data_IF_925671687799
#
_entry.id   IF_925671687799
#
_cell.length_a   1.000
_cell.length_b   1.000
_cell.length_c   1.000
_cell.angle_alpha   90.00
_cell.angle_beta   90.00
_cell.angle_gamma   90.00
#
_symmetry.space_group_name_H-M   'P 1'
#
loop_
_entity.id
_entity.type
_entity.pdbx_description
1 polymer ?
#
# COMPACT_ATOMS: atom_id res chain seq x y z
N UNK A 1 25.08 -24.30 -6.24
CA UNK A 1 24.27 -22.88 -6.46
C UNK A 1 23.25 -22.93 -6.81
N UNK A 2 22.31 -23.32 -6.19
CA UNK A 2 21.05 -22.97 -6.63
C UNK A 2 20.49 -21.48 -6.66
N UNK A 3 19.78 -21.33 -7.72
CA UNK A 3 19.45 -19.91 -8.46
C UNK A 3 18.70 -18.84 -7.19
N UNK A 4 19.34 -17.51 -7.27
CA UNK A 4 18.19 -16.35 -6.98
C UNK A 4 17.45 -16.25 -8.07
N UNK A 5 16.12 -16.39 -7.98
CA UNK A 5 14.97 -16.03 -9.06
C UNK A 5 14.45 -14.72 -8.39
N UNK A 6 14.51 -13.78 -9.20
CA UNK A 6 13.67 -12.67 -8.77
C UNK A 6 12.03 -12.82 -9.41
N UNK A 7 11.22 -12.06 -9.10
CA UNK A 7 9.97 -12.42 -9.22
C UNK A 7 9.10 -11.37 -10.10
N UNK A 8 9.75 -10.07 -10.01
CA UNK A 8 8.74 -8.81 -10.92
C UNK A 8 9.72 -7.64 -11.01
N UNK A 9 9.81 -7.12 -11.94
CA UNK A 9 11.12 -6.04 -12.71
C UNK A 9 12.49 -6.38 -12.12
N UNK A 10 13.01 -7.62 -11.84
CA UNK A 10 14.13 -8.38 -11.55
C UNK A 10 15.18 -7.43 -12.02
N UNK A 11 15.03 -7.30 -13.15
CA UNK A 11 16.43 -6.80 -14.35
C UNK A 11 15.87 -4.97 -14.04
N UNK A 12 14.80 -4.23 -13.27
CA UNK A 12 14.99 -3.06 -13.79
C UNK A 12 15.07 -2.72 -11.98
N UNK A 13 14.80 -3.10 -10.91
CA UNK A 13 14.85 -2.81 -9.85
C UNK A 13 15.90 -3.48 -8.74
N UNK A 14 16.69 -2.96 -8.11
CA UNK A 14 17.78 -3.22 -7.81
C UNK A 14 18.05 -4.41 -6.91
N UNK A 15 16.89 -5.29 -6.33
CA UNK A 15 16.44 -6.30 -5.61
C UNK A 15 18.04 -6.67 -4.96
N UNK A 16 18.62 -7.13 -5.63
CA UNK A 16 19.70 -8.16 -5.91
C UNK A 16 21.05 -7.25 -4.50
N UNK A 17 20.52 -5.75 -4.96
CA UNK A 17 21.52 -4.83 -4.43
C UNK A 17 20.80 -4.34 -2.82
N UNK A 18 19.94 -4.32 -2.63
CA UNK A 18 19.41 -4.31 -1.70
C UNK A 18 18.85 -5.15 -0.65
N UNK A 19 18.93 -6.70 -1.24
CA UNK A 19 19.15 -8.23 0.12
C UNK A 19 20.55 -7.71 0.44
N UNK A 20 21.15 -7.72 -0.46
CA UNK A 20 22.89 -8.04 -0.31
C UNK A 20 23.29 -6.85 0.95
N UNK A 21 22.48 -5.82 1.27
CA UNK A 21 22.79 -5.04 2.71
C UNK A 21 21.87 -5.37 3.87
N UNK A 22 21.49 -6.56 3.77
CA UNK A 22 20.41 -7.02 4.91
C UNK A 22 21.15 -8.46 5.47
N UNK A 23 21.12 -8.75 6.48
CA UNK A 23 21.37 -10.26 6.78
C UNK A 23 20.38 -10.87 7.21
N UNK A 24 19.58 -11.71 6.84
CA UNK A 24 18.71 -13.00 7.71
C UNK A 24 18.44 -13.35 8.86
N UNK A 25 17.52 -12.79 9.86
CA UNK A 25 17.67 -12.92 11.49
C UNK A 25 15.98 -13.40 11.49
N UNK A 26 15.82 -14.64 11.92
CA UNK A 26 14.79 -15.29 12.10
C UNK A 26 14.00 -14.46 13.57
N UNK A 27 15.08 -14.15 14.35
CA UNK A 27 14.13 -13.68 15.62
C UNK A 27 14.99 -12.46 15.98
N UNK A 28 14.59 -11.38 15.67
CA UNK A 28 14.99 -10.44 15.93
C UNK A 28 13.92 -8.94 16.85
N UNK A 29 13.69 -9.54 18.00
CA UNK A 29 12.94 -8.75 18.53
C UNK A 29 13.13 -7.41 19.09
N UNK A 30 14.34 -6.66 18.70
CA UNK A 30 14.73 -5.78 19.46
C UNK A 30 14.72 -3.67 18.78
N UNK A 31 15.25 -4.24 17.66
CA UNK A 31 15.63 -3.27 16.77
C UNK A 31 15.58 -3.07 15.21
N UNK A 32 14.25 -2.41 14.82
CA UNK A 32 14.61 -2.16 13.08
C UNK A 32 15.81 -2.47 12.42
N UNK A 33 15.92 -2.99 11.43
CA UNK A 33 16.58 -3.38 10.52
C UNK A 33 17.69 -2.12 10.45
N UNK A 34 18.78 -1.81 10.60
CA UNK A 34 20.16 -1.02 9.96
C UNK A 34 20.84 -1.34 8.52
N UNK A 35 20.58 -0.67 7.40
CA UNK A 35 21.29 -1.14 6.36
C UNK A 35 22.55 -1.18 6.15
N UNK A 36 23.58 -1.88 5.45
CA UNK A 36 24.64 -1.99 5.39
C UNK A 36 24.97 -0.53 4.70
N UNK A 37 24.55 -0.43 3.83
CA UNK A 37 24.69 0.91 2.97
C UNK A 37 23.77 1.90 2.94
N UNK A 38 23.46 3.25 3.50
CA UNK A 38 22.55 4.24 3.04
C UNK A 38 22.22 3.95 1.73
N UNK A 39 23.45 4.48 1.06
CA UNK A 39 23.91 4.76 -0.04
C UNK A 39 22.71 3.57 -1.54
N UNK A 40 23.14 2.39 -0.80
CA UNK A 40 22.24 1.66 -1.46
C UNK A 40 20.84 1.40 -1.12
N UNK A 41 20.25 1.67 -0.27
CA UNK A 41 18.93 1.95 -0.11
C UNK A 41 18.32 3.01 -0.71
N UNK A 42 19.34 3.73 -0.49
CA UNK A 42 18.56 5.45 -1.13
C UNK A 42 18.42 4.81 -2.97
N UNK A 43 19.47 4.72 -3.41
CA UNK A 43 19.69 4.20 -4.92
C UNK A 43 18.11 3.08 -5.07
N UNK A 44 18.01 2.42 -3.85
CA UNK A 44 16.59 1.49 -4.07
C UNK A 44 15.28 2.20 -4.38
N UNK A 45 15.49 2.78 -3.25
CA UNK A 45 14.13 3.91 -3.38
C UNK A 45 13.91 4.85 -4.06
N UNK A 46 15.42 5.39 -4.45
CA UNK A 46 15.09 6.34 -6.18
C UNK A 46 14.57 5.72 -7.03
N UNK A 47 15.07 4.66 -7.59
CA UNK A 47 15.26 3.86 -8.70
C UNK A 47 13.41 3.02 -8.99
N UNK A 48 12.73 2.82 -7.69
CA UNK A 48 11.47 2.01 -7.18
C UNK A 48 10.42 3.16 -7.34
N UNK A 49 10.33 4.85 -6.75
CA UNK A 49 9.96 5.45 -7.06
C UNK A 49 9.56 5.91 -7.94
N UNK A 50 10.86 6.20 -8.87
CA UNK A 50 10.60 6.71 -10.53
C UNK A 50 10.18 5.27 -11.25
N UNK A 51 10.54 4.35 -11.27
CA UNK A 51 9.65 3.45 -11.43
C UNK A 51 8.03 3.27 -11.62
N UNK A 52 7.92 3.44 -10.23
CA UNK A 52 6.32 3.90 -9.93
C UNK A 52 5.39 5.02 -10.52
N UNK A 53 6.24 6.31 -10.49
CA UNK A 53 6.07 7.64 -11.49
C UNK A 53 5.76 6.87 -12.92
N UNK A 54 6.77 6.25 -13.61
CA UNK A 54 6.87 6.13 -14.68
C UNK A 54 5.64 4.85 -15.18
N UNK A 55 5.54 4.36 -14.82
CA UNK A 55 4.44 3.51 -15.10
C UNK A 55 2.79 3.35 -14.77
N UNK A 56 3.19 5.00 -13.58
CA UNK A 56 1.66 5.26 -13.23
C UNK A 56 1.20 6.37 -14.44
N UNK A 57 2.06 7.64 -15.22
CA UNK A 57 2.39 8.07 -15.77
C UNK A 57 1.36 7.72 -17.78
N UNK A 58 2.00 6.10 -17.56
CA UNK A 58 1.87 5.10 -18.60
C UNK A 58 0.48 4.55 -18.38
N UNK A 59 0.36 3.85 -17.37
CA UNK A 59 -1.44 3.82 -17.00
C UNK A 59 -2.16 4.87 -17.07
N UNK A 60 -1.80 6.41 -16.78
CA UNK A 60 -2.97 7.43 -16.79
C UNK A 60 -3.18 7.35 -18.46
N UNK A 61 -2.35 7.38 -19.22
CA UNK A 61 -2.38 7.58 -20.52
C UNK A 61 -3.54 6.82 -21.50
N UNK A 62 -4.10 5.69 -20.60
CA UNK A 62 -4.46 4.77 -20.86
C UNK A 62 -6.51 5.40 -21.42
N UNK A 63 -6.67 6.45 -19.88
CA UNK A 63 -7.88 7.40 -19.95
C UNK A 63 -7.53 8.90 -20.90
N UNK A 64 -9.03 9.10 -20.96
CA UNK A 64 -9.30 10.76 -21.58
C UNK A 64 -8.57 11.28 -20.92
N UNK A 65 -8.09 12.52 -21.43
CA UNK A 65 -7.94 13.71 -20.91
C UNK A 65 -8.30 14.80 -19.97
N UNK A 66 -7.73 14.87 -18.30
CA UNK A 66 -8.73 15.55 -17.13
C UNK A 66 -9.87 17.26 -17.56
N UNK A 67 -8.57 17.67 -18.44
CA UNK A 67 -9.07 18.59 -18.59
C UNK A 67 -10.49 18.74 -19.74
N UNK A 68 -10.35 17.62 -20.11
CA UNK A 68 -11.92 17.03 -21.91
C UNK A 68 -12.40 16.32 -20.74
N UNK A 69 -12.99 15.75 -19.49
CA UNK A 69 -13.72 14.93 -19.23
C UNK A 69 -14.84 16.07 -17.76
N UNK A 70 -15.94 16.29 -18.66
CA UNK A 70 -17.13 16.95 -18.03
C UNK A 70 -17.56 15.99 -17.41
N UNK A 71 -17.11 15.36 -16.30
CA UNK A 71 -18.13 14.51 -14.99
C UNK A 71 -19.55 15.24 -15.14
N UNK A 72 -20.57 13.95 -14.82
CA UNK A 72 -21.69 14.16 -15.11
C UNK A 72 -21.86 14.52 -13.36
N UNK A 73 -23.07 15.28 -13.09
CA UNK A 73 -23.64 15.54 -11.74
C UNK A 73 -24.29 14.56 -11.02
N UNK A 74 -25.45 13.78 -11.92
CA UNK A 74 -25.98 12.70 -11.39
C UNK A 74 -25.75 11.33 -12.19
N UNK A 75 -25.75 10.13 -11.89
CA UNK A 75 -26.08 9.15 -12.27
C UNK A 75 -24.83 8.21 -11.71
N UNK A 76 -24.53 6.94 -11.97
CA UNK A 76 -23.77 5.71 -11.42
C UNK A 76 -22.18 6.20 -11.14
N UNK A 77 -21.92 6.18 -10.56
CA UNK A 77 -20.09 6.07 -10.47
C UNK A 77 -19.01 5.01 -10.92
N UNK A 78 -20.13 3.87 -10.83
CA UNK A 78 -19.46 2.32 -10.64
C UNK A 78 -20.77 1.46 -11.44
N UNK A 79 -20.35 0.49 -12.68
CA UNK A 79 -21.59 -0.23 -12.47
C UNK A 79 -22.47 -1.24 -11.84
N UNK A 80 -23.48 -1.84 -12.41
CA UNK A 80 -23.82 -2.77 -11.44
C UNK A 80 -23.15 -4.26 -11.44
N UNK A 81 -22.54 -4.90 -12.48
CA UNK A 81 -22.19 -5.86 -12.44
C UNK A 81 -21.08 -5.90 -11.00
N UNK A 82 -19.92 -4.53 -10.74
CA UNK A 82 -19.32 -4.23 -9.96
C UNK A 82 -19.94 -4.39 -8.56
N UNK A 83 -20.85 -3.89 -8.98
CA UNK A 83 -21.93 -3.51 -7.33
C UNK A 83 -22.47 -4.96 -6.98
N UNK A 84 -22.80 -6.31 -7.63
CA UNK A 84 -22.80 -7.01 -7.73
C UNK A 84 -22.15 -8.00 -6.96
N UNK A 85 -21.03 -8.14 -7.69
CA UNK A 85 -19.69 -8.65 -7.43
C UNK A 85 -19.40 -8.87 -6.45
N UNK A 86 -19.42 -7.04 -5.63
CA UNK A 86 -18.85 -6.72 -4.13
C UNK A 86 -20.02 -6.20 -3.45
N UNK A 87 -20.64 -6.98 -2.70
CA UNK A 87 -21.94 -6.31 -1.94
C UNK A 87 -21.84 -6.30 -0.82
N UNK A 88 -20.40 -6.88 -0.46
CA UNK A 88 -19.67 -6.05 1.17
C UNK A 88 -19.23 -4.91 1.43
N UNK A 89 -18.95 -4.06 0.29
CA UNK A 89 -18.65 -2.78 -0.07
C UNK A 89 -18.89 -1.82 -0.84
N UNK A 90 -19.85 -2.38 -1.84
CA UNK A 90 -21.08 -1.40 -2.82
C UNK A 90 -22.42 -1.81 -3.02
N UNK A 91 -23.18 -1.02 -2.55
CA UNK A 91 -24.59 -0.78 -2.64
C UNK A 91 -25.04 0.28 -3.94
N UNK A 92 -26.56 0.50 -4.06
CA UNK A 92 -27.16 1.45 -4.82
C UNK A 92 -27.24 2.43 -4.41
N UNK A 93 -26.72 3.18 -3.09
CA UNK A 93 -26.27 4.69 -2.32
C UNK A 93 -25.15 5.32 -2.64
N UNK A 94 -24.08 3.99 -2.33
CA UNK A 94 -23.01 4.56 -2.82
C UNK A 94 -22.30 4.35 -4.17
N UNK A 95 -23.22 3.86 -4.90
CA UNK A 95 -23.28 4.03 -6.40
C UNK A 95 -23.74 5.46 -6.82
N UNK A 96 -24.68 5.80 -6.43
CA UNK A 96 -24.85 7.51 -6.86
C UNK A 96 -24.07 8.31 -6.68
N UNK A 97 -23.57 9.42 -7.63
CA UNK A 97 -22.90 10.78 -7.56
C UNK A 97 -23.42 11.98 -6.51
N UNK A 98 -25.15 12.35 -7.29
CA UNK A 98 -25.33 12.96 -6.27
C UNK A 98 -25.78 12.80 -4.90
N UNK A 99 -25.78 11.91 -4.61
CA UNK A 99 -25.75 11.35 -2.87
C UNK A 99 -24.48 11.73 -2.52
N UNK A 100 -23.13 11.71 -2.73
CA UNK A 100 -22.11 12.09 -2.36
C UNK A 100 -21.92 13.70 -2.53
N UNK A 101 -22.59 14.31 -3.70
CA UNK A 101 -22.22 15.89 -3.89
C UNK A 101 -23.65 16.63 -2.65
N UNK A 102 -24.35 15.65 -2.12
CA UNK A 102 -25.28 16.20 -0.91
C UNK A 102 -24.53 16.09 0.40
N UNK A 103 -23.94 15.32 0.71
CA UNK A 103 -23.74 14.89 1.85
C UNK A 103 -22.32 15.77 1.71
N UNK A 104 -21.39 15.91 1.11
CA UNK A 104 -20.52 17.07 1.03
C UNK A 104 -20.42 17.97 1.77
N UNK A 105 -22.05 18.52 1.55
CA UNK A 105 -22.62 20.07 2.16
C UNK A 105 -21.80 20.51 3.08
N UNK A 106 -21.27 21.71 3.57
CA UNK A 106 -20.61 22.40 4.76
C UNK A 106 -21.74 22.16 5.58
N UNK A 107 -21.50 21.21 7.04
CA UNK A 107 -22.35 21.19 8.23
C UNK A 107 -21.81 22.29 9.10
N UNK A 108 -20.63 22.68 9.21
CA UNK A 108 -20.32 23.88 9.72
C UNK A 108 -19.04 24.61 9.45
N UNK A 109 -19.57 25.97 10.03
CA UNK A 109 -17.76 26.69 9.18
C UNK A 109 -17.08 26.47 10.19
N UNK A 110 -15.91 26.71 9.51
CA UNK A 110 -14.25 26.30 10.17
C UNK A 110 -14.31 27.70 11.05
N UNK A 111 -14.05 28.14 12.06
CA UNK A 111 -13.50 29.14 12.44
C UNK A 111 -12.90 30.03 12.13
N UNK A 112 -12.88 30.85 10.93
CA UNK A 112 -12.00 31.34 9.71
C UNK A 112 -11.95 31.11 8.81
N UNK A 113 -12.64 30.38 8.13
CA UNK A 113 -12.84 30.36 6.86
C UNK A 113 -13.60 30.96 6.10
N UNK A 114 -13.36 31.99 5.02
CA UNK A 114 -14.44 32.98 4.60
C UNK A 114 -15.25 32.32 3.27
N UNK A 115 -14.53 30.88 3.02
CA UNK A 115 -16.24 30.13 2.41
C UNK A 115 -15.95 28.89 3.00
N UNK A 116 -17.48 28.30 3.32
CA UNK A 116 -17.61 26.94 3.68
C UNK A 116 -16.98 26.05 2.85
N UNK A 117 -15.94 25.09 2.83
CA UNK A 117 -15.87 23.90 1.70
C UNK A 117 -16.31 22.89 2.29
N UNK A 118 -16.73 22.57 0.93
CA UNK A 118 -17.06 20.49 1.11
C UNK A 118 -16.52 20.10 1.96
N UNK A 119 -16.83 18.77 2.59
CA UNK A 119 -15.92 18.42 3.61
C UNK A 119 -16.90 16.77 3.74
N UNK A 120 -16.07 15.75 4.00
CA UNK A 120 -16.44 14.77 4.58
C UNK A 120 -15.82 14.14 6.13
N UNK A 121 -16.61 13.25 6.44
CA UNK A 121 -16.26 12.41 7.30
C UNK A 121 -16.19 11.23 8.05
N UNK A 122 -15.52 10.71 8.70
CA UNK A 122 -15.46 9.25 9.06
C UNK A 122 -16.87 8.81 8.91
N UNK A 123 -17.88 9.30 9.05
CA UNK A 123 -19.25 8.66 8.31
C UNK A 123 -19.70 8.47 6.83
N UNK A 124 -18.36 8.93 6.36
CA UNK A 124 -18.48 8.81 4.83
C UNK A 124 -17.55 8.20 3.93
N UNK A 125 -16.53 6.87 5.28
CA UNK A 125 -15.72 6.18 4.83
C UNK A 125 -16.20 5.32 4.10
N UNK A 126 -17.49 4.98 3.93
CA UNK A 126 -17.70 3.95 2.51
C UNK A 126 -17.57 4.49 1.06
N UNK A 127 -17.73 6.10 1.08
CA UNK A 127 -16.82 6.34 0.05
C UNK A 127 -15.55 6.12 -0.36
N UNK A 128 -15.20 6.15 0.52
CA UNK A 128 -13.33 5.67 0.72
C UNK A 128 -13.41 4.48 -0.06
N UNK A 129 -14.18 3.36 0.75
CA UNK A 129 -14.04 1.93 -0.01
C UNK A 129 -14.88 2.26 -1.29
N UNK A 130 -15.22 2.46 -1.83
CA UNK A 130 -15.84 2.94 -3.09
C UNK A 130 -14.42 3.51 -3.92
N UNK A 131 -13.32 4.11 -3.55
CA UNK A 131 -12.51 4.26 -4.03
C UNK A 131 -11.33 3.58 -4.05
N UNK A 132 -11.26 2.82 -2.89
CA UNK A 132 -10.27 1.36 -2.99
C UNK A 132 -11.01 1.16 -3.76
N UNK A 133 -11.72 0.13 -3.61
CA UNK A 133 -12.44 -1.24 -4.99
C UNK A 133 -12.63 0.02 -6.61
N UNK A 134 -12.37 0.62 -6.49
CA UNK A 134 -12.14 1.68 -8.27
C UNK A 134 -10.77 1.39 -8.25
N UNK A 135 -10.06 1.83 -7.56
CA UNK A 135 -8.59 1.63 -7.95
C UNK A 135 -8.01 -0.35 -8.56
N UNK A 136 -8.64 -0.97 -7.27
CA UNK A 136 -8.44 -2.54 -7.76
C UNK A 136 -9.07 -2.82 -8.92
N UNK A 137 -9.96 -2.16 -9.58
CA UNK A 137 -10.89 -2.75 -10.08
C UNK A 137 -10.95 -2.23 -11.84
N UNK A 138 -10.09 -0.89 -11.60
CA UNK A 138 -9.28 -0.57 -12.88
C UNK A 138 -10.71 0.20 -13.88
N UNK A 139 -11.65 1.01 -12.90
CA UNK A 139 -13.01 1.69 -13.44
C UNK A 139 -12.41 3.44 -13.65
N UNK A 140 -12.55 3.50 -15.10
CA UNK A 140 -12.10 5.04 -15.51
C UNK A 140 -13.02 5.94 -14.93
N UNK A 141 -14.51 6.09 -15.15
CA UNK A 141 -15.40 6.63 -14.45
C UNK A 141 -15.20 7.08 -13.14
N UNK A 142 -15.49 5.96 -12.26
CA UNK A 142 -15.25 6.44 -10.70
C UNK A 142 -13.95 6.87 -10.41
N UNK A 143 -12.98 6.65 -11.25
CA UNK A 143 -11.54 7.14 -10.92
C UNK A 143 -11.21 9.25 -11.13
N UNK A 144 -11.83 8.82 -12.13
CA UNK A 144 -12.45 10.59 -13.08
C UNK A 144 -13.21 11.31 -12.63
N UNK A 145 -14.35 11.11 -12.37
CA UNK A 145 -15.83 11.64 -12.00
C UNK A 145 -15.30 12.42 -10.66
N UNK A 146 -15.15 11.61 -9.66
CA UNK A 146 -14.52 12.86 -8.24
C UNK A 146 -13.12 13.42 -7.80
N UNK A 147 -12.18 13.19 -9.10
CA UNK A 147 -11.57 14.13 -8.88
C UNK A 147 -11.75 15.11 -9.51
N UNK A 148 -12.55 15.68 -10.51
CA UNK A 148 -12.61 16.71 -10.88
C UNK A 148 -13.77 17.50 -10.67
N UNK A 149 -14.37 17.19 -9.48
CA UNK A 149 -15.24 17.72 -8.66
C UNK A 149 -14.77 18.20 -7.58
N UNK A 150 -14.76 19.83 -7.35
CA UNK A 150 -14.74 20.23 -5.88
C UNK A 150 -15.66 20.30 -5.38
N UNK A 151 -16.90 19.69 -5.74
CA UNK A 151 -17.79 19.15 -4.70
C UNK A 151 -17.65 17.96 -3.65
N UNK A 152 -16.98 17.16 -4.44
CA UNK A 152 -16.35 16.31 -3.76
C UNK A 152 -15.12 15.98 -3.40
N UNK A 153 -15.14 16.51 -1.95
CA UNK A 153 -13.09 16.20 -1.74
C UNK A 153 -12.75 15.31 -1.36
N UNK A 154 -12.38 14.41 -2.20
CA UNK A 154 -11.53 13.34 -1.89
C UNK A 154 -10.45 13.40 -1.50
N UNK A 155 -9.88 14.02 -1.20
CA UNK A 155 -8.07 13.96 -0.65
C UNK A 155 -8.93 14.26 1.45
N UNK A 156 -10.18 14.46 1.59
CA UNK A 156 -10.24 14.57 2.46
C UNK A 156 -10.98 12.68 2.93
N UNK A 157 -10.54 11.88 2.22
CA UNK A 157 -11.11 10.39 2.22
C UNK A 157 -9.54 10.01 2.49
N UNK A 158 -8.57 10.21 2.11
CA UNK A 158 -6.75 10.55 1.73
C UNK A 158 -6.60 9.91 3.35
N UNK A 159 -6.31 10.09 4.28
CA UNK A 159 -5.74 9.76 5.66
C UNK A 159 -7.18 9.59 6.45
N UNK A 160 -8.48 8.77 6.60
CA UNK A 160 -9.21 8.59 7.73
C UNK A 160 -9.05 8.17 8.68
N UNK A 161 -8.91 8.32 10.15
CA UNK A 161 -8.77 7.62 11.59
C UNK A 161 -9.56 7.86 12.63
N UNK A 162 -9.96 6.23 13.26
CA UNK A 162 -10.38 6.94 14.14
C UNK A 162 -10.10 5.47 15.33
N UNK A 163 -9.04 5.75 15.86
CA UNK A 163 -7.96 4.92 16.39
C UNK A 163 -7.05 3.96 15.97
N UNK A 164 -7.64 4.07 14.63
CA UNK A 164 -6.60 3.17 13.58
C UNK A 164 -7.44 3.87 12.14
N UNK A 165 -5.96 3.85 11.31
CA UNK A 165 -6.22 4.19 9.75
C UNK A 165 -6.78 3.50 8.92
N UNK A 166 -8.11 4.25 8.32
CA UNK A 166 -8.76 3.33 6.92
C UNK A 166 -9.17 4.33 5.99
N UNK A 167 -8.38 4.93 5.18
CA UNK A 167 -8.37 6.26 4.56
C UNK A 167 -8.43 4.93 3.43
N UNK A 168 -8.25 5.87 2.03
CA UNK A 168 -7.82 5.39 0.64
C UNK A 168 -6.65 5.30 -0.09
N UNK A 169 -5.49 5.88 1.52
CA UNK A 169 -4.45 5.61 1.45
C UNK A 169 -3.71 4.40 2.28
N UNK A 170 -4.43 3.38 2.33
CA UNK A 170 -4.19 2.18 2.60
C UNK A 170 -3.95 1.25 1.96
N UNK A 171 -4.55 1.46 0.82
CA UNK A 171 -4.26 0.73 -0.34
C UNK A 171 -2.63 0.87 -1.16
N UNK A 172 -1.83 2.03 -1.14
CA UNK A 172 -0.95 2.35 -1.46
C UNK A 172 0.20 1.89 -0.48
N UNK A 173 -0.32 1.67 0.82
CA UNK A 173 0.39 1.42 2.23
C UNK A 173 0.45 -0.18 2.23
N UNK A 174 -0.41 -0.72 1.75
CA UNK A 174 -1.04 -2.39 2.05
C UNK A 174 -0.28 -2.99 0.43
N UNK A 175 -0.55 -2.28 -0.14
CA UNK A 175 0.63 -3.41 -1.44
C UNK A 175 1.81 -3.01 -1.64
N UNK A 176 2.52 -1.76 -0.81
CA UNK A 176 3.76 -1.51 -0.87
C UNK A 176 4.46 -2.52 -0.23
N UNK A 177 3.99 -2.41 1.21
CA UNK A 177 4.72 -3.27 1.67
C UNK A 177 4.42 -4.73 1.70
N UNK A 178 3.57 -5.28 1.17
CA UNK A 178 3.81 -6.65 0.73
C UNK A 178 4.44 -6.60 -0.78
N UNK A 179 4.52 -5.92 -1.34
CA UNK A 179 5.43 -5.75 -2.78
C UNK A 179 7.14 -5.71 -2.45
N UNK A 180 7.13 -5.00 -1.42
CA UNK A 180 8.77 -4.79 -0.94
C UNK A 180 9.28 -6.03 -0.33
N UNK A 181 8.01 -6.30 0.82
CA UNK A 181 8.75 -7.82 1.43
C UNK A 181 8.75 -8.65 0.77
N UNK A 182 7.80 -9.62 -0.41
CA UNK A 182 7.88 -10.72 -0.36
C UNK A 182 8.98 -10.78 -1.86
N UNK A 183 8.82 -9.47 -2.67
CA UNK A 183 10.76 -9.45 -3.22
C UNK A 183 11.79 -9.46 -3.08
N UNK A 184 11.84 -8.92 -1.83
CA UNK A 184 13.02 -9.06 -0.24
C UNK A 184 13.50 -10.10 -0.23
N UNK A 185 12.10 -11.18 0.33
CA UNK A 185 12.27 -12.75 0.90
C UNK A 185 12.35 -13.77 -0.41
N UNK A 186 12.58 -13.35 -1.79
CA UNK A 186 12.72 -13.63 -2.57
C UNK A 186 14.24 -13.83 -3.26
N UNK A 187 14.71 -11.95 -3.29
CA UNK A 187 15.88 -12.06 -3.41
C UNK A 187 17.55 -12.28 -2.52
N UNK A 188 16.68 -12.50 -1.38
CA UNK A 188 17.48 -13.13 0.03
C UNK A 188 17.92 -14.66 -0.34
N UNK A 189 16.98 -15.23 -1.31
CA UNK A 189 16.75 -16.59 -1.33
C UNK A 189 16.31 -17.76 0.24
N UNK A 190 15.66 -17.07 0.64
CA UNK A 190 15.06 -17.31 2.11
C UNK A 190 13.66 -18.16 1.97
N UNK A 191 12.69 -17.94 0.29
CA UNK A 191 11.84 -18.58 0.47
C UNK A 191 12.55 -20.30 0.32
N UNK A 192 13.15 -20.48 -0.66
CA UNK A 192 13.16 -22.09 0.24
C UNK A 192 13.34 -22.91 0.95
N UNK A 193 13.76 -22.23 1.91
CA UNK A 193 13.80 -22.81 3.72
C UNK A 193 12.70 -22.41 4.73
N UNK A 194 11.65 -21.92 3.80
CA UNK A 194 10.48 -21.89 4.83
C UNK A 194 11.11 -20.79 5.82
N UNK A 195 11.80 -20.68 6.35
CA UNK A 195 12.13 -19.92 7.33
C UNK A 195 11.43 -18.56 7.74
N UNK A 196 11.35 -18.28 6.82
CA UNK A 196 10.63 -16.78 7.21
C UNK A 196 9.09 -16.93 7.59
N UNK A 197 8.51 -17.96 7.30
CA UNK A 197 7.24 -18.26 8.29
C UNK A 197 7.20 -18.16 9.65
N UNK A 198 8.30 -18.58 10.22
CA UNK A 198 8.11 -18.43 11.64
C UNK A 198 8.87 -17.31 12.48
N UNK A 199 8.49 -15.77 11.61
CA UNK A 199 9.34 -14.74 11.96
C UNK A 199 7.76 -13.82 12.27
N UNK A 200 8.14 -13.33 13.34
CA UNK A 200 6.59 -12.53 14.10
C UNK A 200 6.64 -11.42 13.12
N UNK A 201 7.42 -10.74 12.45
CA UNK A 201 7.28 -9.72 10.88
C UNK A 201 6.51 -10.66 10.35
N UNK A 202 6.60 -11.61 9.19
CA UNK A 202 5.83 -12.46 8.82
C UNK A 202 4.33 -12.73 9.02
N UNK A 203 4.13 -12.77 10.38
CA UNK A 203 2.99 -13.24 10.97
C UNK A 203 2.10 -11.89 10.76
N UNK A 204 2.90 -10.70 11.33
CA UNK A 204 2.33 -8.98 11.57
C UNK A 204 1.99 -8.56 9.96
N UNK A 205 3.11 -9.09 9.09
CA UNK A 205 2.79 -8.80 7.55
C UNK A 205 1.18 -9.45 7.26
N UNK A 206 0.89 -10.86 7.31
CA UNK A 206 0.20 -11.60 6.99
C UNK A 206 -1.42 -11.14 7.32
N UNK A 207 -1.07 -10.94 8.92
CA UNK A 207 -2.38 -10.38 9.82
C UNK A 207 -2.74 -8.87 9.60
N UNK A 208 -1.74 -7.85 8.71
CA UNK A 208 -2.08 -6.91 8.57
C UNK A 208 -2.69 -6.79 6.99
N UNK A 209 -2.68 -7.71 6.26
CA UNK A 209 -3.13 -7.82 4.98
C UNK A 209 -4.08 -8.68 4.45
N UNK A 210 -4.62 -9.40 5.33
CA UNK A 210 -5.90 -10.04 5.61
C UNK A 210 -6.86 -9.79 6.69
N UNK A 211 -6.42 -8.61 7.75
CA UNK A 211 -7.27 -8.40 8.71
C UNK A 211 -8.67 -7.73 8.36
N UNK A 212 -9.51 -7.79 9.29
CA UNK A 212 -10.92 -7.26 9.08
C UNK A 212 -10.90 -5.96 9.96
N UNK A 213 -10.90 -4.88 8.77
CA UNK A 213 -10.63 -3.77 9.56
C UNK A 213 -12.04 -2.99 9.09
N UNK A 214 -12.20 -1.84 9.92
CA UNK A 214 -13.08 -0.82 9.24
C UNK A 214 -12.83 -0.58 7.74
N UNK A 215 -14.10 -1.24 7.30
CA UNK A 215 -14.02 0.05 5.54
C UNK A 215 -12.61 -1.09 4.92
N UNK A 216 -13.02 -2.18 5.18
CA UNK A 216 -11.59 -3.18 4.23
C UNK A 216 -11.04 -3.36 2.99
N UNK A 217 -11.71 -2.83 2.12
CA UNK A 217 -11.49 -2.95 0.87
C UNK A 217 -10.43 -2.72 0.10
N UNK A 218 -9.49 -1.98 1.18
CA UNK A 218 -8.01 -1.95 0.65
C UNK A 218 -7.19 -3.38 0.63
N UNK A 219 -8.12 -4.74 1.77
CA UNK A 219 -7.39 -5.43 1.44
C UNK A 219 -7.39 -6.60 0.79
N UNK A 220 -8.45 -6.07 -0.20
CA UNK A 220 -9.76 -7.22 -1.61
C UNK A 220 -8.02 -8.02 -1.97
N UNK A 221 -7.02 -7.38 -2.66
CA UNK A 221 -6.55 -7.72 -3.37
C UNK A 221 -5.34 -8.84 -2.84
N UNK A 222 -5.56 -8.52 -1.31
CA UNK A 222 -4.54 -9.39 -0.56
C UNK A 222 -5.31 -10.79 -0.25
N UNK A 223 -6.66 -10.20 0.07
CA UNK A 223 -7.36 -11.66 0.38
C UNK A 223 -7.78 -12.62 -0.36
N UNK A 224 -7.96 -12.24 -1.39
CA UNK A 224 -8.18 -12.67 -2.81
C UNK A 224 -6.97 -14.00 -3.41
N UNK A 225 -5.58 -13.67 -2.65
CA UNK A 225 -4.39 -14.30 -3.17
C UNK A 225 -4.73 -15.01 -1.78
N UNK A 226 -4.73 -14.85 -0.14
CA UNK A 226 -3.73 -14.79 0.82
C UNK A 226 -4.70 -16.06 1.49
N UNK A 227 -5.99 -15.53 0.98
CA UNK A 227 -7.27 -15.79 2.20
C UNK A 227 -7.66 -14.46 3.06
N UNK A 228 -8.80 -14.49 3.83
CA UNK A 228 -8.98 -13.98 4.50
C UNK A 228 -8.63 -14.68 6.07
N UNK A 229 -8.36 -13.76 6.91
CA UNK A 229 -7.77 -13.81 8.40
C UNK A 229 -8.25 -14.92 9.19
N UNK A 230 -7.69 -16.11 9.78
CA UNK A 230 -8.69 -16.95 10.35
C UNK A 230 -9.08 -17.04 11.53
N UNK A 231 -10.33 -16.91 11.35
CA UNK A 231 -11.58 -16.94 12.96
C UNK A 231 -10.44 -17.37 13.80
N UNK A 232 -9.96 -18.15 14.43
CA UNK A 232 -8.93 -19.30 15.47
C UNK A 232 -7.87 -18.71 14.95
N UNK A 233 -6.99 -18.07 16.27
CA UNK A 233 -5.89 -17.59 16.13
C UNK A 233 -4.62 -18.71 16.44
N UNK A 234 -5.57 -20.09 16.39
CA UNK A 234 -4.21 -21.25 16.52
C UNK A 234 -4.11 -21.96 15.09
N UNK A 235 -4.78 -21.02 13.99
CA UNK A 235 -4.79 -21.92 12.85
C UNK A 235 -3.48 -20.93 12.16
N UNK A 236 -2.57 -21.45 11.67
CA UNK A 236 -1.26 -21.21 10.53
C UNK A 236 -2.45 -20.14 9.48
N UNK A 237 -1.41 -19.29 8.90
CA UNK A 237 -1.63 -18.95 7.70
C UNK A 237 -1.59 -19.56 6.69
N UNK A 238 -2.30 -19.87 5.59
CA UNK A 238 -1.68 -20.90 4.50
C UNK A 238 -0.28 -20.23 3.81
N UNK A 239 0.26 -21.58 3.82
CA UNK A 239 2.04 -21.30 3.03
C UNK A 239 1.63 -20.60 1.53
N UNK A 240 1.62 -19.38 1.70
CA UNK A 240 1.35 -18.98 -0.03
C UNK A 240 2.46 -18.63 -0.61
N UNK A 241 3.89 -18.30 -0.43
CA UNK A 241 4.90 -18.46 -0.94
C UNK A 241 5.59 -19.22 -1.24
N UNK A 242 4.87 -20.52 -1.39
CA UNK A 242 5.38 -22.08 -2.24
C UNK A 242 4.94 -21.76 -3.81
N UNK A 243 4.26 -21.97 -3.84
CA UNK A 243 3.51 -21.25 -5.26
C UNK A 243 3.97 -20.00 -6.12
N UNK A 244 5.68 -20.42 -6.51
CA UNK A 244 6.03 -18.96 -7.24
C UNK A 244 5.42 -18.42 -8.02
N UNK A 245 4.64 -19.36 -9.11
CA UNK A 245 4.06 -18.73 -10.01
C UNK A 245 3.21 -17.81 -9.81
N UNK A 246 1.85 -18.27 -8.76
CA UNK A 246 0.66 -17.26 -8.50
C UNK A 246 1.51 -16.47 -7.36
N UNK A 247 2.30 -16.13 -6.83
CA UNK A 247 3.30 -15.34 -5.56
C UNK A 247 3.29 -14.15 -6.72
N UNK A 248 4.63 -14.59 -8.19
CA UNK A 248 4.99 -13.34 -8.82
C UNK A 248 3.39 -12.83 -9.51
N UNK A 249 2.58 -13.71 -10.15
CA UNK A 249 1.39 -13.13 -10.19
C UNK A 249 0.18 -12.03 -9.68
N UNK A 250 0.63 -12.45 -8.36
CA UNK A 250 0.16 -11.34 -7.25
C UNK A 250 1.01 -10.39 -7.10
N UNK A 251 2.17 -9.97 -6.76
CA UNK A 251 2.89 -9.35 -7.22
C UNK A 251 3.05 -7.94 -8.42
N UNK A 252 2.47 -8.66 -9.11
CA UNK A 252 2.24 -8.20 -10.72
C UNK A 252 1.37 -7.23 -10.29
N UNK A 253 0.20 -7.92 -9.70
CA UNK A 253 -1.10 -7.23 -9.32
C UNK A 253 -1.20 -6.31 -8.29
N UNK A 254 -0.01 -6.16 -7.05
CA UNK A 254 -0.16 -5.32 -6.14
C UNK A 254 0.85 -4.52 -6.95
N UNK A 255 1.84 -4.46 -7.74
CA UNK A 255 2.72 -2.83 -7.93
C UNK A 255 1.07 -2.74 -9.12
N UNK A 256 1.04 -3.25 -10.27
CA UNK A 256 0.14 -2.20 -10.87
C UNK A 256 -1.45 -1.53 -10.10
N UNK A 257 -1.15 -1.59 -8.81
CA UNK A 257 -1.96 -1.05 -7.38
C UNK A 257 -1.65 -0.23 -7.04
N UNK A 258 -0.06 -0.12 -7.01
CA UNK A 258 0.61 0.96 -6.60
C UNK A 258 0.88 2.13 -7.70
N UNK A 259 0.77 1.56 -9.16
CA UNK A 259 0.78 2.34 -10.19
C UNK A 259 -0.77 3.16 -9.91
N UNK A 260 -1.53 2.61 -10.06
CA UNK A 260 -3.22 3.46 -9.65
C UNK A 260 -3.27 3.75 -9.15
N UNK A 261 -2.70 3.49 -7.78
CA UNK A 261 -2.99 4.46 -6.63
C UNK A 261 -2.20 5.84 -6.54
N UNK A 262 -0.87 5.30 -7.37
CA UNK A 262 -0.67 7.28 -7.61
C UNK A 262 -0.90 7.94 -8.58
N UNK A 263 -1.26 7.86 -9.64
CA UNK A 263 -2.05 7.71 -10.46
C UNK A 263 -3.18 8.68 -9.84
N UNK A 264 -4.04 7.88 -9.53
CA UNK A 264 -5.47 8.53 -8.68
C UNK A 264 -4.97 9.66 -7.67
N UNK A 265 -3.74 9.54 -6.97
CA UNK A 265 -3.11 10.77 -6.32
C UNK A 265 -2.74 12.13 -6.58
N UNK A 266 -2.49 11.93 -7.67
CA UNK A 266 -2.27 13.09 -8.89
C UNK A 266 -3.01 13.75 -9.38
N UNK A 267 -4.34 12.91 -9.46
CA UNK A 267 -5.74 13.83 -10.24
C UNK A 267 -6.53 14.20 -9.19
N UNK A 268 -6.04 14.24 -7.54
CA UNK A 268 -6.68 15.06 -6.90
C UNK A 268 -5.43 16.39 -6.14
N UNK A 269 -4.38 16.10 -7.41
CA UNK A 269 -3.34 17.64 -6.98
C UNK A 269 -2.53 17.00 -5.21
N UNK A 270 -2.98 15.52 -5.19
CA UNK A 270 -1.65 15.18 -3.89
C UNK A 270 -0.61 13.93 -4.44
N UNK A 271 0.68 14.58 -4.03
CA UNK A 271 1.92 13.61 -3.85
C UNK A 271 2.43 12.28 -3.11
N UNK A 272 2.24 11.28 -3.40
CA UNK A 272 2.81 9.94 -2.72
C UNK A 272 3.93 9.98 -1.69
N UNK A 273 4.46 11.07 -2.16
CA UNK A 273 6.10 10.86 -1.37
C UNK A 273 6.73 9.71 -1.48
N UNK A 274 6.47 8.91 -2.81
CA UNK A 274 7.26 7.64 -2.62
C UNK A 274 8.71 7.22 -2.01
N UNK A 275 9.07 7.87 -1.91
CA UNK A 275 10.85 8.15 -1.33
C UNK A 275 10.85 7.98 0.10
N UNK A 276 9.57 8.56 1.05
CA UNK A 276 9.33 8.46 2.22
C UNK A 276 8.33 6.85 2.86
N UNK A 277 7.65 6.82 2.04
CA UNK A 277 6.44 5.33 2.02
C UNK A 277 8.02 4.38 1.58
N UNK A 278 8.57 3.99 1.01
CA UNK A 278 9.74 3.11 0.75
C UNK A 278 10.42 2.92 2.34
N UNK A 279 10.69 4.02 2.50
CA UNK A 279 12.30 4.02 3.96
C UNK A 279 11.29 3.65 4.97
N UNK A 280 9.99 4.13 4.92
CA UNK A 280 9.06 3.80 6.19
C UNK A 280 9.03 2.14 5.91
N UNK A 281 8.87 1.65 5.02
CA UNK A 281 8.52 0.36 5.00
C UNK A 281 9.79 -0.52 5.17
N UNK A 282 10.94 -0.09 5.50
CA UNK A 282 12.29 -0.98 5.75
C UNK A 282 12.56 -0.87 7.30
N UNK A 283 11.25 -0.47 7.79
CA UNK A 283 11.32 -0.63 9.13
C UNK A 283 10.71 -1.66 9.56
N UNK A 284 9.94 -2.61 8.90
CA UNK A 284 8.81 -3.51 8.75
C UNK A 284 9.35 -4.46 7.98
N UNK A 285 10.33 -4.76 7.06
CA UNK A 285 10.65 -5.35 6.24
C UNK A 285 11.43 -7.17 7.02
N UNK A 286 11.00 -8.29 6.67
CA UNK A 286 10.51 -9.12 7.41
C UNK A 286 12.28 -10.19 7.65
N UNK A 287 12.32 -10.11 8.42
CA UNK A 287 13.64 -11.20 8.98
C UNK A 287 15.10 -10.16 8.63
N UNK A 288 15.41 -8.93 8.48
CA UNK A 288 16.31 -8.01 7.75
C UNK A 288 16.36 -7.76 9.38
N UNK A 289 17.74 -8.18 9.64
CA UNK A 289 18.74 -8.56 11.06
C UNK A 289 20.05 -6.73 10.66
N UNK A 290 20.38 -6.71 11.89
CA UNK A 290 21.33 -6.02 12.02
C UNK A 290 23.00 -6.46 11.16
N UNK A 291 23.68 -5.47 11.15
CA UNK A 291 25.29 -5.43 10.53
C UNK A 291 26.03 -5.79 11.21
N UNK A 292 27.11 -6.74 10.89
CA UNK A 292 28.13 -7.11 11.18
C UNK A 292 28.84 -5.73 10.61
N UNK A 293 29.27 -4.91 11.73
CA UNK A 293 30.66 -4.27 11.31
C UNK A 293 31.72 -4.68 12.14
N UNK A 294 33.13 -5.08 11.39
CA UNK A 294 34.05 -5.65 11.98
C UNK A 294 34.55 -6.53 13.02
N UNK A 295 34.01 -7.49 12.73
CA UNK A 295 34.17 -8.71 13.90
C UNK A 295 33.60 -8.37 15.27
N UNK A 296 33.27 -7.16 15.79
CA UNK A 296 32.58 -7.12 16.48
C UNK A 296 30.92 -6.79 16.71
N UNK A 297 30.51 -7.92 17.83
CA UNK A 297 28.96 -7.74 18.43
C UNK A 297 29.40 -6.90 19.10
N UNK A 298 28.15 -6.30 18.65
CA UNK A 298 27.86 -4.70 19.63
C UNK A 298 27.06 -5.36 20.66
N UNK A 299 26.51 -5.93 21.48
CA UNK A 299 25.48 -5.51 22.39
C UNK A 299 25.98 -4.38 23.24
N UNK A 300 24.91 -3.25 22.87
CA UNK A 300 25.45 -2.05 23.47
C UNK A 300 24.23 -2.39 24.99
N UNK A 301 25.38 -2.95 25.60
CA UNK A 301 25.61 -3.17 27.43
C UNK A 301 26.78 -1.22 27.46
N UNK A 302 26.27 -0.42 27.21
CA UNK A 302 26.89 0.38 27.82
C UNK A 302 26.37 2.45 27.98
N UNK A 303 25.35 2.44 28.43
CA UNK A 303 25.36 4.02 29.29
C UNK A 303 26.78 4.55 29.52
N UNK A 304 27.37 5.61 28.61
CA UNK A 304 27.90 6.67 29.12
C UNK A 304 28.95 6.10 27.54
N UNK A 305 28.89 7.30 26.61
CA UNK A 305 30.13 8.11 25.98
C UNK A 305 29.38 9.79 25.40
N UNK A 306 28.75 9.89 26.34
CA UNK A 306 28.28 11.39 26.57
C UNK A 306 29.78 11.98 26.79
N UNK A 307 30.39 12.51 25.38
CA UNK A 307 31.66 13.37 25.91
C UNK A 307 32.79 13.21 24.85
N UNK A 308 33.14 14.16 23.97
CA UNK A 308 33.97 13.90 22.93
C UNK A 308 33.51 13.57 21.48
N UNK A 309 33.42 14.35 20.46
CA UNK A 309 33.73 15.74 19.91
C UNK A 309 32.57 15.95 19.33
#
# INVERSE_FOLDING_TARGET
MPGRQGMHQEHSIPWTTLASNFIYISNNRKYPPKPRSFHATYHFTRVLAQIIETLSDTERAKYPDSFKFDAPLTGQLFSDELRDHYPEYLDQKNQCIECWIERARPKHLDPGADVPEPSYSISDACLADVIKMTINEIQTAPLLIPTHRPQVPLRRLHHLSCGHHFGFSRVGEAALQAYINFNFIAATGTLQGGEYVATDDYVQLITELTSSMDYPAQQLPHREYIGRQPKNPNTSFPEVLHDLDALREYVRTVFSLLCRYHMVMREFGADSRWEDEIVSCFRWMIGAGKVKIEETWVEDSNRHLERLI
#
